data_IF_715046447153
#
_entry.id   IF_715046447153
#
_cell.length_a   1.000
_cell.length_b   1.000
_cell.length_c   1.000
_cell.angle_alpha   90.00
_cell.angle_beta   90.00
_cell.angle_gamma   90.00
#
_symmetry.space_group_name_H-M   'P 1'
#
loop_
_entity.id
_entity.type
_entity.pdbx_description
1 polymer ?
#
# COMPACT_ATOMS: atom_id res chain seq x y z
N UNK A 1 22.09 -19.16 6.63
CA UNK A 1 21.21 -18.56 5.64
C UNK A 1 21.20 -17.12 5.25
N UNK A 2 21.72 -16.01 4.21
CA UNK A 2 21.41 -15.09 4.01
C UNK A 2 20.82 -15.03 3.35
N UNK A 3 19.67 -13.53 3.90
CA UNK A 3 18.57 -13.33 3.31
C UNK A 3 18.27 -11.77 2.82
N UNK A 4 18.22 -11.32 1.51
CA UNK A 4 17.78 -9.99 1.41
C UNK A 4 16.91 -8.83 2.72
N UNK A 5 17.10 -7.55 2.60
CA UNK A 5 15.78 -7.06 3.62
C UNK A 5 14.50 -7.23 2.76
N UNK A 6 14.36 -6.81 1.28
CA UNK A 6 12.94 -7.29 1.01
C UNK A 6 12.52 -8.95 1.00
N UNK A 7 13.29 -9.64 0.82
CA UNK A 7 12.66 -11.33 0.83
C UNK A 7 11.96 -11.29 2.34
N UNK A 8 12.90 -10.82 3.64
CA UNK A 8 12.47 -10.32 4.59
C UNK A 8 10.83 -10.25 4.67
N UNK A 9 10.81 -8.75 4.20
CA UNK A 9 9.38 -8.38 4.33
C UNK A 9 8.38 -8.95 3.80
N UNK A 10 8.63 -9.53 2.83
CA UNK A 10 7.35 -10.35 1.92
C UNK A 10 7.20 -11.39 2.93
N UNK A 11 8.35 -11.89 3.17
CA UNK A 11 8.11 -13.33 3.85
C UNK A 11 7.40 -13.34 5.42
N UNK A 12 7.67 -12.17 5.84
CA UNK A 12 6.90 -11.65 7.34
C UNK A 12 5.63 -11.45 6.51
N UNK A 13 5.05 -10.78 5.36
CA UNK A 13 3.71 -10.35 5.37
C UNK A 13 3.25 -11.44 4.64
N UNK A 14 3.61 -13.04 3.69
CA UNK A 14 3.26 -13.96 3.38
C UNK A 14 2.64 -14.61 5.00
N UNK A 15 3.50 -15.09 6.07
CA UNK A 15 3.45 -15.65 7.37
C UNK A 15 2.01 -14.92 7.88
N UNK A 16 2.15 -13.00 7.95
CA UNK A 16 1.04 -13.09 8.86
C UNK A 16 -0.47 -12.85 8.43
N UNK A 17 -0.29 -12.86 6.54
CA UNK A 17 -1.41 -13.30 5.93
C UNK A 17 -1.78 -14.36 6.36
N UNK A 18 -1.16 -15.12 6.73
CA UNK A 18 -1.77 -16.93 6.85
C UNK A 18 -1.52 -17.53 5.41
N UNK A 19 -1.09 -17.03 4.46
CA UNK A 19 -1.36 -17.39 3.08
C UNK A 19 0.11 -17.60 2.30
N UNK A 20 0.52 -18.99 3.35
CA UNK A 20 1.70 -19.72 2.71
C UNK A 20 2.23 -20.76 1.52
N UNK A 21 0.56 -20.65 0.72
CA UNK A 21 0.61 -21.58 -0.44
C UNK A 21 1.59 -19.78 -1.66
N UNK A 22 1.04 -18.91 -1.01
CA UNK A 22 2.03 -18.06 -1.99
C UNK A 22 3.54 -18.03 -1.99
N UNK A 23 4.23 -18.69 -1.39
CA UNK A 23 5.75 -19.22 -1.56
C UNK A 23 5.58 -20.09 -3.14
N UNK A 24 4.60 -21.11 -3.47
CA UNK A 24 4.69 -22.19 -3.80
C UNK A 24 4.16 -21.67 -5.62
N UNK A 25 3.90 -20.28 -6.03
CA UNK A 25 3.25 -19.74 -7.03
C UNK A 25 3.79 -18.45 -7.21
N UNK A 26 4.01 -17.77 -8.27
CA UNK A 26 3.97 -16.41 -8.65
C UNK A 26 2.67 -15.22 -8.01
N UNK A 27 2.76 -14.29 -7.53
CA UNK A 27 2.07 -13.37 -6.73
C UNK A 27 2.18 -11.82 -6.88
N UNK A 28 1.48 -11.21 -6.73
CA UNK A 28 1.90 -9.49 -6.68
C UNK A 28 1.88 -9.65 -5.36
N UNK A 29 2.95 -8.48 -4.52
CA UNK A 29 3.13 -7.67 -3.35
C UNK A 29 3.34 -6.71 -3.78
N UNK A 30 2.13 -5.76 -3.25
CA UNK A 30 1.90 -4.25 -3.25
C UNK A 30 2.49 -3.56 -1.56
N UNK A 31 3.27 -2.76 -1.47
CA UNK A 31 4.12 -2.22 -0.63
C UNK A 31 3.65 -0.62 -0.59
N UNK A 32 2.27 -0.88 0.59
CA UNK A 32 1.99 1.06 0.87
C UNK A 32 2.41 1.50 2.43
N UNK A 33 3.37 2.26 2.44
CA UNK A 33 4.13 3.09 3.95
C UNK A 33 4.16 4.20 3.84
N UNK A 34 4.52 4.60 4.59
CA UNK A 34 5.40 5.90 4.49
C UNK A 34 6.04 6.58 3.70
N UNK A 35 6.96 5.56 3.50
CA UNK A 35 8.05 5.96 2.83
C UNK A 35 7.91 5.26 1.26
N UNK A 36 7.04 4.13 1.29
CA UNK A 36 6.70 3.01 -0.04
C UNK A 36 5.80 3.24 -0.57
N UNK A 37 5.81 3.31 -1.92
CA UNK A 37 4.32 2.74 -2.87
C UNK A 37 5.04 2.20 -4.49
N UNK A 38 5.13 0.78 -3.89
CA UNK A 38 5.87 -0.31 -4.91
C UNK A 38 5.05 -1.74 -4.88
N UNK A 39 4.44 -1.91 -6.62
CA UNK A 39 3.59 -2.73 -6.74
C UNK A 39 4.76 -3.96 -7.46
N UNK A 40 5.23 -5.36 -6.45
CA UNK A 40 6.55 -5.99 -6.94
C UNK A 40 5.40 -7.00 -7.69
N UNK A 41 6.07 -7.91 -8.34
CA UNK A 41 5.65 -9.15 -9.03
C UNK A 41 7.02 -9.97 -8.25
N UNK A 42 6.38 -10.97 -7.62
CA UNK A 42 7.05 -11.80 -7.04
C UNK A 42 7.37 -13.34 -7.63
N UNK A 43 7.96 -13.76 -8.49
CA UNK A 43 7.80 -14.95 -9.12
C UNK A 43 8.31 -15.97 -8.24
N UNK A 44 9.32 -15.66 -7.80
CA UNK A 44 10.04 -16.35 -6.21
C UNK A 44 10.16 -15.62 -5.12
N UNK A 45 11.05 -16.21 -3.93
CA UNK A 45 11.86 -14.92 -3.11
C UNK A 45 12.96 -14.84 -4.00
N UNK A 46 13.85 -15.42 -5.28
CA UNK A 46 14.93 -15.18 -5.77
C UNK A 46 14.46 -13.97 -6.68
N UNK A 47 13.33 -14.14 -7.38
CA UNK A 47 13.11 -13.24 -8.43
C UNK A 47 11.81 -12.14 -7.63
N UNK A 48 12.43 -11.23 -7.64
CA UNK A 48 11.53 -10.19 -7.34
C UNK A 48 11.69 -9.06 -8.16
N UNK A 49 10.67 -8.53 -8.57
CA UNK A 49 10.94 -6.76 -9.75
C UNK A 49 9.76 -6.19 -9.43
N UNK A 50 10.36 -5.05 -9.48
CA UNK A 50 8.71 -3.85 -9.56
C UNK A 50 7.91 -3.68 -10.66
N UNK A 51 7.03 -4.21 -10.41
CA UNK A 51 5.81 -3.42 -11.88
C UNK A 51 5.74 -2.16 -11.87
N UNK A 52 5.21 -1.92 -10.69
CA UNK A 52 4.69 -0.14 -10.57
C UNK A 52 4.87 0.32 -9.12
N UNK A 53 5.24 1.40 -9.57
CA UNK A 53 6.12 2.61 -8.26
C UNK A 53 5.26 3.78 -8.20
N UNK A 54 4.85 4.75 -7.14
CA UNK A 54 5.05 6.17 -7.42
C UNK A 54 6.68 6.66 -7.62
N UNK A 55 6.31 8.12 -8.67
CA UNK A 55 7.67 8.72 -8.88
C UNK A 55 7.78 9.89 -8.32
N UNK A 56 7.39 10.18 -7.24
CA UNK A 56 7.56 11.34 -6.29
C UNK A 56 7.53 10.91 -4.95
N UNK A 57 5.91 11.05 -4.58
CA UNK A 57 5.58 10.98 -2.92
C UNK A 57 5.08 9.98 -2.83
N UNK A 58 5.27 9.40 -1.56
CA UNK A 58 4.68 7.54 -1.50
C UNK A 58 2.87 7.66 -1.06
N UNK A 59 1.87 7.08 -0.79
CA UNK A 59 0.84 7.49 -0.55
C UNK A 59 0.42 7.63 1.19
N UNK A 60 1.09 7.39 1.97
CA UNK A 60 1.43 7.57 2.98
C UNK A 60 2.18 8.96 3.59
N UNK A 61 2.78 9.43 2.77
CA UNK A 61 3.43 10.83 2.58
C UNK A 61 2.33 11.54 2.15
N UNK A 62 1.33 11.28 0.93
CA UNK A 62 0.39 12.25 0.97
C UNK A 62 -0.67 12.21 2.06
N UNK A 63 -1.05 10.96 2.68
CA UNK A 63 -1.88 11.41 4.11
C UNK A 63 -1.33 11.76 4.88
N UNK A 64 -0.17 11.66 5.11
CA UNK A 64 0.53 12.39 6.37
C UNK A 64 0.40 14.23 6.46
N UNK A 65 0.86 14.75 4.99
CA UNK A 65 0.70 16.52 4.71
C UNK A 65 -0.34 16.44 4.47
N UNK A 66 -1.38 15.64 4.31
CA UNK A 66 -2.33 16.10 4.30
C UNK A 66 -3.49 16.40 5.65
N UNK A 67 -2.92 15.50 6.44
CA UNK A 67 -3.03 15.49 7.77
C UNK A 67 -3.12 16.69 8.53
N UNK A 68 -1.50 16.65 8.44
CA UNK A 68 -0.83 18.21 8.74
C UNK A 68 -1.38 19.17 8.05
N UNK A 69 -1.81 19.54 6.78
CA UNK A 69 -2.25 20.63 6.69
C UNK A 69 -4.11 21.01 7.47
N UNK A 70 -4.40 19.71 7.49
CA UNK A 70 -6.06 19.56 8.25
C UNK A 70 -5.75 19.79 9.50
N UNK A 71 -4.35 20.19 10.33
CA UNK A 71 -4.35 20.32 11.84
C UNK A 71 -3.87 19.23 12.37
N UNK A 72 -3.52 18.00 11.59
CA UNK A 72 -3.22 16.81 13.13
C UNK A 72 -2.04 16.62 13.18
N UNK A 73 -1.37 15.89 13.86
CA UNK A 73 0.52 15.94 14.22
C UNK A 73 0.70 14.49 13.25
N UNK A 74 2.12 13.43 12.79
CA UNK A 74 2.85 13.36 13.16
C UNK A 74 2.59 11.44 13.40
N UNK A 75 2.20 10.36 13.05
CA UNK A 75 1.24 10.05 11.90
C UNK A 75 0.30 10.37 12.06
N UNK A 76 -0.23 10.57 10.65
CA UNK A 76 -1.66 11.43 10.46
C UNK A 76 -2.59 10.51 9.91
N UNK A 77 -2.65 9.27 8.97
CA UNK A 77 -3.59 8.24 9.00
C UNK A 77 -4.85 8.32 9.68
N UNK A 78 -4.49 7.74 11.25
CA UNK A 78 -5.72 7.85 11.96
C UNK A 78 -6.53 8.97 12.24
N UNK A 79 -6.05 9.81 11.91
CA UNK A 79 -6.81 11.19 12.55
C UNK A 79 -7.49 11.40 10.70
N UNK A 80 -6.87 10.86 9.43
CA UNK A 80 -7.64 11.51 8.14
C UNK A 80 -8.38 10.28 8.06
N UNK A 81 -8.33 9.13 8.24
CA UNK A 81 -9.24 7.67 8.14
C UNK A 81 -10.63 8.37 9.01
N UNK A 82 -10.89 8.79 10.66
CA UNK A 82 -11.60 9.06 11.40
C UNK A 82 -12.34 10.46 10.74
N UNK A 83 -11.78 11.43 10.08
CA UNK A 83 -12.04 12.57 9.78
C UNK A 83 -13.05 12.40 8.22
N UNK A 84 -12.47 11.35 7.59
CA UNK A 84 -12.98 10.85 6.32
C UNK A 84 -14.49 10.02 6.64
N UNK A 85 -15.01 9.96 7.36
CA UNK A 85 -16.46 9.31 8.25
C UNK A 85 -17.32 10.35 7.78
N UNK A 86 -17.14 11.46 7.86
CA UNK A 86 -18.37 12.84 7.98
C UNK A 86 -18.15 13.12 6.20
N UNK A 87 -17.37 12.58 5.24
CA UNK A 87 -16.95 13.84 4.21
C UNK A 87 -17.55 12.75 2.90
N UNK A 88 -17.22 13.31 1.69
CA UNK A 88 -17.93 12.45 0.43
C UNK A 88 -17.17 13.03 -0.62
N UNK A 89 -16.76 12.40 -1.94
CA UNK A 89 -15.94 13.35 -3.26
C UNK A 89 -16.94 14.40 -3.43
N UNK A 90 -15.92 15.82 -3.56
CA UNK A 90 -16.05 16.93 -3.97
C UNK A 90 -16.10 16.65 -5.18
N UNK A 91 -15.07 15.90 -6.22
CA UNK A 91 -14.42 15.53 -7.29
C UNK A 91 -14.54 13.72 -6.99
N UNK A 92 -14.17 13.15 -8.40
CA UNK A 92 -13.47 11.88 -8.52
C UNK A 92 -11.68 12.19 -9.42
N UNK A 93 -11.25 11.73 -7.96
CA UNK A 93 -9.14 11.81 -8.45
C UNK A 93 -9.32 10.91 -10.01
N UNK A 94 -8.75 11.64 -10.84
CA UNK A 94 -7.96 10.82 -11.87
C UNK A 94 -6.58 10.23 -12.00
N UNK A 95 -6.73 8.90 -11.59
CA UNK A 95 -5.08 8.60 -11.81
C UNK A 95 -4.59 8.54 -13.00
N UNK A 96 -3.47 8.91 -13.29
CA UNK A 96 -2.78 8.76 -13.86
C UNK A 96 -1.63 8.37 -14.00
N UNK A 97 -1.23 6.93 -14.78
CA UNK A 97 0.30 5.88 -14.59
C UNK A 97 0.76 5.90 -15.91
N UNK A 98 2.16 6.36 -15.97
CA UNK A 98 3.08 6.51 -17.09
C UNK A 98 4.06 5.89 -17.23
N UNK A 99 4.20 4.51 -17.75
CA UNK A 99 5.62 3.68 -17.67
C UNK A 99 5.89 2.96 -16.55
N UNK A 100 4.78 2.57 -15.77
CA UNK A 100 4.84 1.73 -14.45
C UNK A 100 5.16 2.94 -13.04
N UNK A 101 4.61 4.19 -13.46
CA UNK A 101 4.83 5.20 -12.76
C UNK A 101 3.66 6.24 -12.14
N UNK A 102 3.26 6.17 -11.35
CA UNK A 102 2.14 7.37 -10.87
C UNK A 102 3.08 8.50 -9.94
N UNK A 103 2.20 9.92 -10.08
CA UNK A 103 2.91 10.84 -9.36
C UNK A 103 1.54 11.64 -8.62
N UNK A 104 1.75 11.73 -7.33
CA UNK A 104 1.01 12.07 -6.13
C UNK A 104 1.26 13.49 -5.69
N UNK A 105 2.42 14.47 -6.08
CA UNK A 105 2.69 15.46 -5.93
C UNK A 105 1.38 16.39 -6.42
N UNK A 106 0.54 16.11 -7.60
CA UNK A 106 -0.02 16.82 -7.77
C UNK A 106 -1.51 16.75 -7.24
N UNK A 107 -2.13 15.28 -6.46
CA UNK A 107 -3.02 15.79 -5.30
C UNK A 107 -2.74 16.33 -3.89
N UNK A 108 -1.33 16.17 -3.82
CA UNK A 108 -1.32 17.42 -2.56
C UNK A 108 -1.81 18.67 -2.89
N UNK A 109 -1.25 19.53 -3.89
CA UNK A 109 -1.46 20.21 -4.24
C UNK A 109 -2.83 20.91 -4.62
N UNK A 110 -3.29 20.03 -5.16
CA UNK A 110 -4.85 19.78 -5.41
C UNK A 110 -5.68 19.89 -3.95
N UNK A 111 -4.91 19.25 -3.29
CA UNK A 111 -5.97 19.42 -2.04
C UNK A 111 -6.06 20.26 -0.79
N UNK A 112 -4.70 21.07 -1.35
CA UNK A 112 -4.11 21.71 -0.56
C UNK A 112 -4.98 23.34 -1.40
N UNK A 113 -5.69 23.57 -2.83
CA UNK A 113 -6.11 24.03 -3.49
C UNK A 113 -7.54 23.76 -3.13
N UNK A 114 -7.99 22.73 -2.88
CA UNK A 114 -9.37 22.52 -2.26
C UNK A 114 -9.91 23.25 -0.77
N UNK A 115 -8.64 23.44 0.25
CA UNK A 115 -8.87 24.41 1.36
C UNK A 115 -8.88 25.34 0.89
N UNK A 116 -8.21 25.92 0.01
CA UNK A 116 -7.92 27.60 -0.05
C UNK A 116 -9.50 28.07 -0.34
N UNK A 117 -10.54 27.33 -1.19
CA UNK A 117 -11.39 27.41 -1.82
C UNK A 117 -12.70 27.27 -0.97
N UNK A 118 -12.29 26.57 0.28
CA UNK A 118 -13.54 26.66 1.53
C UNK A 118 -13.97 24.93 1.47
N UNK A 119 -13.51 24.16 0.95
CA UNK A 119 -14.10 22.51 1.03
C UNK A 119 -13.48 21.97 2.28
N UNK A 120 -14.48 21.93 3.01
CA UNK A 120 -14.73 21.07 4.57
C UNK A 120 -13.73 19.83 4.36
N UNK A 121 -12.78 19.90 5.52
CA UNK A 121 -11.55 19.07 6.07
C UNK A 121 -12.01 17.30 5.90
N UNK A 122 -13.58 17.17 6.09
CA UNK A 122 -14.27 16.16 6.38
C UNK A 122 -13.97 15.47 4.43
N UNK A 123 -14.04 16.17 3.20
CA UNK A 123 -14.13 16.29 2.14
C UNK A 123 -12.70 16.13 1.45
N UNK A 124 -12.00 16.79 2.34
CA UNK A 124 -10.42 16.45 1.49
C UNK A 124 -10.16 15.61 2.28
N UNK A 125 -10.40 15.00 3.43
CA UNK A 125 -9.74 13.68 3.86
C UNK A 125 -10.50 12.72 3.33
N UNK A 126 -12.04 12.50 2.99
CA UNK A 126 -12.33 11.78 1.94
C UNK A 126 -11.35 11.39 0.98
N UNK A 127 -11.61 12.32 -0.24
CA UNK A 127 -10.81 12.62 -1.30
C UNK A 127 -9.49 11.86 -1.15
N UNK A 128 -8.44 12.35 -0.73
CA UNK A 128 -7.16 11.79 -0.39
C UNK A 128 -7.33 10.04 -0.16
N UNK A 129 -8.41 9.86 0.90
CA UNK A 129 -8.13 8.23 1.04
C UNK A 129 -8.67 7.84 -0.19
N UNK A 130 -9.70 8.05 -0.79
CA UNK A 130 -9.98 7.85 -2.16
C UNK A 130 -9.02 7.83 -3.47
N UNK A 131 -8.02 8.64 -3.38
CA UNK A 131 -7.14 8.93 -4.21
C UNK A 131 -6.16 7.58 -3.94
N UNK A 132 -5.75 7.70 -2.54
CA UNK A 132 -4.93 6.57 -2.44
C UNK A 132 -5.50 5.63 -2.65
N UNK A 133 -6.80 4.69 -2.23
CA UNK A 133 -7.13 3.98 -2.94
C UNK A 133 -7.28 3.50 -4.11
N UNK A 134 -8.30 4.49 -4.72
CA UNK A 134 -7.95 4.76 -6.42
C UNK A 134 -6.34 3.84 -7.10
N UNK A 135 -5.71 5.05 -6.51
CA UNK A 135 -4.16 4.43 -6.94
C UNK A 135 -3.61 3.19 -6.59
N UNK A 136 -4.10 2.83 -5.22
CA UNK A 136 -3.48 1.54 -5.47
C UNK A 136 -4.23 0.36 -6.25
N UNK A 137 -6.00 0.39 -6.62
CA UNK A 137 -6.58 -0.29 -7.24
C UNK A 137 -6.31 -0.25 -8.65
N UNK A 138 -5.90 1.01 -9.28
CA UNK A 138 -5.12 1.15 -10.57
C UNK A 138 -3.88 0.71 -11.03
N UNK A 139 -2.86 0.91 -10.23
CA UNK A 139 -1.80 0.07 -10.41
C UNK A 139 -1.55 -1.30 -10.34
N UNK A 140 -2.31 -2.22 -9.32
CA UNK A 140 -2.78 -3.45 -9.37
C UNK A 140 -3.23 -3.90 -10.67
N UNK A 141 -4.80 -2.98 -11.04
CA UNK A 141 -4.76 -3.66 -11.89
C UNK A 141 -4.45 -3.44 -13.40
N UNK A 142 -4.23 -2.20 -13.64
CA UNK A 142 -3.28 -2.19 -14.62
C UNK A 142 -2.28 -3.00 -14.97
N UNK A 143 -1.20 -3.60 -13.89
CA UNK A 143 0.03 -3.97 -13.73
C UNK A 143 0.03 -5.34 -13.14
N UNK A 144 -1.05 -6.24 -13.12
CA UNK A 144 -1.49 -7.28 -13.08
C UNK A 144 -2.38 -7.78 -14.17
N UNK A 145 -1.69 -7.94 -15.07
CA UNK A 145 -2.75 -8.17 -16.35
C UNK A 145 -3.54 -9.76 -16.09
N UNK A 146 -2.65 -10.69 -15.52
CA UNK A 146 -2.54 -12.29 -15.41
C UNK A 146 -3.64 -12.44 -14.27
N UNK A 147 -4.04 -11.17 -13.45
CA UNK A 147 -4.72 -11.53 -12.46
C UNK A 147 -4.18 -12.73 -11.24
N UNK A 148 -2.68 -12.38 -10.61
CA UNK A 148 -2.32 -13.33 -9.69
C UNK A 148 -2.60 -12.38 -8.42
N UNK A 149 -2.25 -13.33 -7.65
CA UNK A 149 -2.84 -13.45 -6.10
C UNK A 149 -2.33 -11.57 -5.58
N UNK A 150 -2.52 -11.05 -4.78
CA UNK A 150 -2.12 -9.46 -4.48
C UNK A 150 -2.37 -9.87 -3.16
N UNK A 151 -1.02 -9.68 -2.74
CA UNK A 151 -0.53 -9.41 -1.02
C UNK A 151 -0.65 -7.81 -0.73
N UNK A 152 -1.50 -7.16 -0.14
CA UNK A 152 -1.08 -5.70 0.51
C UNK A 152 -0.59 -5.68 1.79
N UNK A 153 0.58 -4.60 1.65
CA UNK A 153 1.47 -4.54 3.15
C UNK A 153 1.58 -2.90 3.16
N UNK A 154 2.14 -2.98 4.45
CA UNK A 154 2.49 -1.60 5.02
C UNK A 154 0.93 -0.78 5.73
N UNK A 155 1.46 0.02 6.56
CA UNK A 155 0.91 0.41 7.16
C UNK A 155 -0.57 1.18 6.92
N UNK A 156 -0.26 1.99 5.37
CA UNK A 156 -1.31 2.24 4.88
C UNK A 156 -2.66 1.21 4.63
N UNK A 157 -1.93 0.12 4.42
CA UNK A 157 -3.57 -0.99 4.29
C UNK A 157 -3.77 -1.41 5.77
N UNK A 158 -3.81 -0.36 6.78
CA UNK A 158 -4.44 -0.70 8.51
C UNK A 158 -6.10 0.01 7.67
N UNK A 159 -5.77 1.37 7.19
CA UNK A 159 -7.23 2.19 6.16
C UNK A 159 -8.38 1.42 6.27
N UNK A 160 -9.62 1.15 6.76
CA UNK A 160 -10.69 0.37 6.86
C UNK A 160 -11.26 0.08 4.97
N UNK A 161 -11.39 2.09 4.64
CA UNK A 161 -11.58 2.16 3.39
C UNK A 161 -11.05 1.51 2.21
N UNK A 162 -9.41 2.05 2.30
CA UNK A 162 -8.78 1.13 1.69
C UNK A 162 -8.76 0.23 1.32
N UNK A 163 -8.85 -0.95 2.31
CA UNK A 163 -9.24 -2.23 2.56
C UNK A 163 -10.24 -2.40 1.93
N UNK A 164 -11.58 -1.66 1.92
CA UNK A 164 -12.73 -2.22 1.12
C UNK A 164 -12.60 -2.02 0.04
N UNK A 165 -11.94 -0.99 -0.52
CA UNK A 165 -11.96 -0.80 -2.21
C UNK A 165 -11.03 -1.76 -2.94
N UNK A 166 -9.94 -2.76 -2.25
CA UNK A 166 -9.30 -3.01 -2.35
C UNK A 166 -9.35 -4.88 -2.59
N UNK A 167 -10.21 -4.91 -1.52
CA UNK A 167 -11.04 -5.95 -1.20
C UNK A 167 -11.81 -7.01 -2.53
N UNK A 168 -11.41 -8.20 -2.53
CA UNK A 168 -11.86 -9.23 -3.69
C UNK A 168 -11.70 -10.86 -2.87
N UNK A 169 -11.58 -11.45 -4.19
CA UNK A 169 -11.42 -13.29 -4.28
C UNK A 169 -9.92 -13.34 -3.84
N UNK A 170 -9.09 -12.65 -4.44
CA UNK A 170 -7.47 -12.65 -4.31
C UNK A 170 -6.87 -12.02 -3.88
N UNK A 171 -7.48 -10.63 -2.97
CA UNK A 171 -6.68 -10.04 -2.45
C UNK A 171 -6.35 -10.22 -0.61
N UNK A 172 -5.47 -10.05 -0.20
CA UNK A 172 -4.90 -10.73 0.85
C UNK A 172 -4.18 -9.32 1.31
N UNK A 173 -4.59 -9.28 3.22
CA UNK A 173 -3.66 -8.59 3.46
C UNK A 173 -2.77 -8.81 4.86
N UNK A 174 -1.31 -8.49 4.95
CA UNK A 174 -0.69 -8.76 5.96
C UNK A 174 -1.48 -7.64 7.14
N UNK A 175 -0.94 -8.72 8.75
CA UNK A 175 -1.05 -7.71 9.35
C UNK A 175 -0.30 -6.70 9.53
N UNK A 176 -0.49 -5.47 10.05
CA UNK A 176 0.22 -4.37 10.17
C UNK A 176 1.14 -4.16 11.14
N UNK A 177 1.58 -4.70 12.08
CA UNK A 177 2.51 -5.27 12.87
C UNK A 177 4.09 -5.83 11.85
N UNK A 178 3.34 -6.77 11.04
CA UNK A 178 4.52 -7.11 9.85
C UNK A 178 4.54 -6.61 9.04
N UNK A 179 4.03 -4.96 8.72
CA UNK A 179 4.07 -3.90 7.78
C UNK A 179 6.31 -3.58 7.64
N UNK A 180 6.56 -3.16 8.98
CA UNK A 180 7.63 -2.68 9.53
C UNK A 180 8.62 -3.95 9.35
N UNK A 181 9.98 -3.38 9.48
CA UNK A 181 10.79 -3.95 9.85
C UNK A 181 11.14 -4.65 11.05
N UNK A 182 11.18 -6.26 10.78
CA UNK A 182 10.94 -6.98 11.91
C UNK A 182 11.87 -8.45 11.74
N UNK A 183 12.44 -8.98 12.81
CA UNK A 183 12.52 -10.50 12.55
C UNK A 183 12.45 -11.57 11.81
N UNK A 184 10.42 -11.39 11.76
CA UNK A 184 9.40 -12.39 11.88
C UNK A 184 10.29 -13.24 10.34
N UNK A 185 10.34 -12.64 9.29
CA UNK A 185 10.37 -12.81 7.86
C UNK A 185 11.41 -13.28 8.01
N UNK A 186 12.80 -12.87 8.34
CA UNK A 186 14.30 -13.88 7.68
C UNK A 186 13.80 -15.08 8.91
N UNK A 187 13.39 -15.44 10.16
CA UNK A 187 13.50 -16.43 11.04
C UNK A 187 12.44 -17.15 10.08
N UNK A 188 11.36 -17.26 9.95
CA UNK A 188 10.68 -17.88 8.79
C UNK A 188 10.88 -18.47 7.42
N UNK A 189 12.14 -17.80 7.00
CA UNK A 189 12.86 -17.87 5.88
C UNK A 189 13.85 -19.68 6.39
N UNK A 190 14.68 -18.63 7.25
CA UNK A 190 15.53 -19.69 7.86
C UNK A 190 14.93 -21.35 8.08
N UNK A 191 13.70 -21.27 8.60
CA UNK A 191 12.91 -22.26 9.21
C UNK A 191 12.55 -23.16 7.99
N UNK A 192 11.86 -22.44 6.71
CA UNK A 192 11.72 -23.25 5.61
C UNK A 192 12.89 -23.51 5.21
N UNK A 193 13.81 -23.09 4.92
CA UNK A 193 15.17 -23.87 4.01
C UNK A 193 15.85 -24.44 5.03
N UNK A 194 15.54 -24.57 6.28
CA UNK A 194 16.30 -25.66 7.43
C UNK A 194 15.15 -27.24 6.83
N UNK A 195 13.07 -27.35 6.93
CA UNK A 195 13.03 -27.79 6.44
C UNK A 195 12.79 -28.34 5.28
N UNK A 196 13.19 -27.98 4.03
CA UNK A 196 13.72 -28.36 2.48
C UNK A 196 14.89 -29.35 2.36
N UNK A 197 15.68 -29.28 3.59
CA UNK A 197 16.95 -29.69 3.74
C UNK A 197 16.90 -31.31 4.36
N UNK A 198 15.48 -31.74 5.19
CA UNK A 198 15.62 -32.77 5.76
C UNK A 198 14.16 -33.63 4.76
#
# INVERSE_FOLDING_TARGET
YEFSHQQGHIAAAVYSSGKDELFDRPFMCFHASGGTTELLRVNSLDDISIAAATADISVGQLIDRVGVMLGSGFPAGPFLEKLALGGSLPEKPIIRIKDGHCSLSGFENKTKTMLDKGISPENIAFYTIETVAMTVKKMTEEYNPEKLPVLYVGGVMSNERIKSVLSGKNAYFAEPRFSSDNAAGIAYLALREQQAKI
#
